data_IF_428684772457
#
_entry.id   IF_428684772457
#
_cell.length_a   1.000
_cell.length_b   1.000
_cell.length_c   1.000
_cell.angle_alpha   90.00
_cell.angle_beta   90.00
_cell.angle_gamma   90.00
#
_symmetry.space_group_name_H-M   'P 1'
#
loop_
_entity.id
_entity.type
_entity.pdbx_description
1 polymer ?
#
# COMPACT_ATOMS: atom_id res chain seq x y z
N UNK A 1 -1.27 -29.53 -4.79
CA UNK A 1 -1.78 -28.35 -3.79
C UNK A 1 -3.35 -27.34 -4.30
N UNK A 2 -3.81 -26.63 -2.47
CA UNK A 2 -5.36 -26.85 -2.60
C UNK A 2 -5.68 -25.90 -3.54
N UNK A 3 -7.07 -25.76 -4.47
CA UNK A 3 -6.89 -24.21 -4.69
C UNK A 3 -8.47 -24.24 -4.06
N UNK A 4 -8.78 -23.17 -4.29
CA UNK A 4 -10.08 -22.97 -3.80
C UNK A 4 -11.49 -22.37 -4.78
N UNK A 5 -12.21 -23.23 -4.95
CA UNK A 5 -13.14 -22.97 -6.38
C UNK A 5 -14.32 -22.24 -5.75
N UNK A 6 -13.65 -21.09 -6.76
CA UNK A 6 -15.19 -19.92 -6.95
C UNK A 6 -16.14 -20.46 -8.30
N UNK A 7 -17.51 -21.06 -7.78
CA UNK A 7 -17.98 -21.54 -8.27
C UNK A 7 -19.77 -20.35 -9.50
N UNK A 8 -20.11 -20.52 -10.64
CA UNK A 8 -21.09 -19.61 -11.01
C UNK A 8 -21.64 -20.55 -11.83
N UNK A 9 -22.98 -20.03 -12.25
CA UNK A 9 -23.88 -20.83 -13.19
C UNK A 9 -23.26 -20.08 -14.55
N UNK A 10 -23.17 -18.77 -14.59
CA UNK A 10 -23.13 -17.93 -16.07
C UNK A 10 -22.34 -16.23 -15.35
N UNK A 11 -20.78 -16.59 -15.71
CA UNK A 11 -19.82 -15.59 -14.99
C UNK A 11 -20.19 -14.06 -16.10
N UNK A 12 -21.06 -14.49 -17.19
CA UNK A 12 -21.44 -13.25 -17.60
C UNK A 12 -22.25 -12.20 -17.29
N UNK A 13 -22.94 -12.95 -16.04
CA UNK A 13 -23.94 -12.13 -14.88
C UNK A 13 -23.04 -11.59 -13.77
N UNK A 14 -21.81 -11.88 -13.56
CA UNK A 14 -21.00 -11.63 -12.07
C UNK A 14 -20.67 -10.01 -12.28
N UNK A 15 -20.93 -9.29 -10.83
CA UNK A 15 -20.88 -7.99 -10.82
C UNK A 15 -19.68 -7.79 -10.91
N UNK A 16 -18.22 -8.66 -11.00
CA UNK A 16 -17.06 -8.26 -10.45
C UNK A 16 -16.20 -8.45 -12.13
N UNK A 17 -16.61 -8.29 -13.40
CA UNK A 17 -15.69 -8.53 -14.73
C UNK A 17 -14.13 -8.12 -14.10
N UNK A 18 -14.22 -7.60 -13.31
CA UNK A 18 -12.22 -7.64 -13.15
C UNK A 18 -11.42 -8.71 -12.53
N UNK A 19 -12.11 -9.27 -12.03
CA UNK A 19 -11.21 -10.19 -11.68
C UNK A 19 -10.51 -11.11 -12.53
N UNK A 20 -10.81 -11.26 -13.80
CA UNK A 20 -9.97 -11.82 -14.94
C UNK A 20 -9.73 -10.94 -15.49
N UNK A 21 -7.94 -11.04 -15.37
CA UNK A 21 -7.07 -9.77 -15.90
C UNK A 21 -6.50 -10.26 -17.14
N UNK A 22 -6.72 -11.54 -17.80
CA UNK A 22 -5.91 -11.98 -18.65
C UNK A 22 -6.97 -13.79 -19.14
N UNK A 23 -7.24 -13.37 -20.62
CA UNK A 23 -7.72 -14.76 -21.11
C UNK A 23 -9.46 -14.02 -20.75
N UNK A 24 -10.24 -14.97 -20.46
CA UNK A 24 -11.32 -14.83 -19.81
C UNK A 24 -12.39 -15.67 -18.83
N UNK A 25 -13.31 -15.22 -18.75
CA UNK A 25 -13.86 -16.59 -17.75
C UNK A 25 -14.62 -17.34 -18.19
N UNK A 26 -14.66 -18.83 -17.18
CA UNK A 26 -14.77 -19.87 -17.52
C UNK A 26 -16.36 -19.94 -18.38
N UNK A 27 -16.81 -20.59 -19.14
CA UNK A 27 -17.91 -20.39 -20.08
C UNK A 27 -18.41 -22.32 -20.27
N UNK A 28 -17.71 -23.00 -20.56
CA UNK A 28 -17.75 -24.66 -21.04
C UNK A 28 -17.07 -25.17 -19.47
N UNK A 29 -17.91 -26.26 -19.09
CA UNK A 29 -17.75 -27.35 -18.06
C UNK A 29 -16.29 -28.27 -18.02
N UNK A 30 -15.58 -28.35 -19.12
CA UNK A 30 -14.34 -28.09 -18.95
C UNK A 30 -13.30 -27.43 -19.15
N UNK A 31 -13.51 -26.19 -18.46
CA UNK A 31 -12.70 -25.09 -18.82
C UNK A 31 -12.55 -24.35 -16.93
N UNK A 32 -11.60 -23.54 -16.98
CA UNK A 32 -11.14 -23.02 -15.73
C UNK A 32 -10.09 -22.08 -16.16
N UNK A 33 -10.88 -21.18 -14.96
CA UNK A 33 -9.90 -19.78 -14.58
C UNK A 33 -9.16 -20.00 -13.56
N UNK A 34 -8.37 -19.87 -13.29
CA UNK A 34 -6.97 -19.90 -12.06
C UNK A 34 -6.01 -18.68 -11.78
N UNK A 35 -5.74 -18.64 -10.30
CA UNK A 35 -5.09 -17.69 -10.05
C UNK A 35 -3.70 -17.44 -10.72
N UNK A 36 -3.15 -16.18 -11.19
CA UNK A 36 -2.39 -15.64 -11.68
C UNK A 36 -1.34 -15.65 -11.11
N UNK A 37 -0.89 -15.92 -9.64
CA UNK A 37 0.04 -16.63 -8.66
C UNK A 37 0.41 -18.04 -9.20
N UNK A 38 -0.34 -18.75 -8.83
CA UNK A 38 -0.48 -19.98 -8.69
C UNK A 38 0.13 -20.14 -10.38
N UNK A 39 -0.63 -19.51 -11.41
CA UNK A 39 0.09 -19.91 -12.99
C UNK A 39 1.38 -19.69 -13.08
N UNK A 40 1.68 -19.39 -12.56
CA UNK A 40 3.42 -18.04 -12.26
C UNK A 40 4.11 -19.19 -11.59
N UNK A 41 3.67 -19.52 -10.82
CA UNK A 41 4.52 -20.56 -9.69
C UNK A 41 4.72 -21.95 -10.41
N UNK A 42 3.97 -22.25 -11.10
CA UNK A 42 3.61 -23.78 -11.80
C UNK A 42 4.12 -23.68 -13.46
N UNK A 43 4.22 -22.27 -14.35
CA UNK A 43 4.53 -22.52 -15.15
C UNK A 43 3.70 -22.38 -16.52
N UNK A 44 2.06 -22.35 -15.81
CA UNK A 44 0.77 -22.43 -16.94
C UNK A 44 0.82 -21.21 -17.49
N UNK A 45 0.14 -21.28 -18.61
CA UNK A 45 -0.09 -20.46 -19.60
C UNK A 45 -1.72 -20.73 -20.14
N UNK A 46 -2.60 -19.90 -20.55
CA UNK A 46 -3.78 -19.76 -21.52
C UNK A 46 -3.79 -20.65 -22.38
N UNK A 47 -4.79 -21.52 -22.43
CA UNK A 47 -4.88 -22.72 -23.35
C UNK A 47 -4.06 -23.86 -23.13
N UNK A 48 -3.26 -23.79 -21.98
CA UNK A 48 -2.83 -25.34 -20.95
C UNK A 48 -3.70 -25.55 -20.56
N UNK A 49 -3.55 -27.56 -20.42
CA UNK A 49 -4.57 -28.57 -19.62
C UNK A 49 -3.78 -28.19 -18.02
N UNK A 50 -5.13 -28.35 -17.12
CA UNK A 50 -4.48 -28.70 -16.09
C UNK A 50 -5.77 -29.90 -15.32
N UNK A 51 -4.78 -30.28 -14.26
CA UNK A 51 -5.36 -31.31 -13.75
C UNK A 51 -6.07 -31.58 -12.33
N UNK A 52 -6.92 -31.59 -12.24
CA UNK A 52 -8.18 -31.10 -10.92
C UNK A 52 -8.30 -32.47 -10.61
N UNK A 53 -7.77 -32.67 -9.03
CA UNK A 53 -8.44 -33.55 -8.05
C UNK A 53 -9.33 -33.32 -6.55
N UNK A 54 -10.62 -33.53 -7.23
CA UNK A 54 -11.49 -33.56 -5.81
C UNK A 54 -12.62 -34.36 -5.55
N UNK A 55 -12.96 -34.60 -4.34
CA UNK A 55 -13.75 -35.65 -3.59
C UNK A 55 -13.48 -36.96 -4.54
N UNK A 56 -11.77 -37.22 -4.52
CA UNK A 56 -11.37 -39.00 -5.43
C UNK A 56 -11.39 -39.07 -6.85
N UNK A 57 -12.21 -37.85 -7.37
CA UNK A 57 -12.00 -38.06 -8.96
C UNK A 57 -11.26 -36.67 -9.46
N UNK A 58 -10.30 -37.46 -10.66
CA UNK A 58 -9.42 -36.36 -11.17
C UNK A 58 -9.98 -35.44 -12.95
N UNK A 59 -10.31 -34.41 -13.14
CA UNK A 59 -10.56 -34.20 -14.43
C UNK A 59 -9.33 -33.34 -14.75
N UNK A 60 -9.34 -33.43 -16.09
CA UNK A 60 -8.47 -32.25 -16.91
C UNK A 60 -9.78 -31.12 -17.07
N UNK A 61 -9.19 -30.11 -17.13
CA UNK A 61 -9.58 -28.40 -17.37
C UNK A 61 -8.88 -27.82 -18.44
N UNK A 62 -9.46 -26.87 -19.27
CA UNK A 62 -8.53 -25.79 -20.14
C UNK A 62 -8.31 -24.51 -19.42
N UNK A 63 -7.15 -24.22 -19.38
CA UNK A 63 -6.63 -22.73 -18.15
C UNK A 63 -7.18 -21.87 -19.53
N UNK A 64 -8.66 -21.32 -18.91
CA UNK A 64 -9.35 -20.05 -19.99
C UNK A 64 -8.92 -18.60 -19.44
N UNK A 65 -8.33 -18.55 -18.29
CA UNK A 65 -8.14 -17.42 -18.25
C UNK A 65 -7.30 -17.12 -16.02
N UNK A 66 -6.72 -16.41 -16.22
CA UNK A 66 -5.80 -15.69 -15.15
C UNK A 66 -6.68 -15.06 -14.00
N UNK A 67 -7.17 -15.05 -13.54
CA UNK A 67 -7.94 -14.31 -11.80
C UNK A 67 -6.56 -13.59 -11.23
N UNK A 68 -7.09 -12.77 -10.14
CA UNK A 68 -6.27 -12.00 -9.76
C UNK A 68 -7.31 -11.47 -8.52
N UNK A 69 -6.98 -12.49 -7.10
CA UNK A 69 -7.95 -12.23 -6.22
C UNK A 69 -7.07 -13.00 -5.02
N UNK A 70 -7.59 -11.60 -4.11
CA UNK A 70 -6.55 -12.00 -2.56
C UNK A 70 -6.74 -13.66 -2.20
N UNK A 71 -8.05 -14.06 -1.65
CA UNK A 71 -8.67 -14.46 -1.32
C UNK A 71 -7.71 -16.06 -1.21
N UNK A 72 -7.27 -16.93 0.10
CA UNK A 72 -6.59 -17.82 -0.27
C UNK A 72 -5.26 -17.46 -0.82
N UNK A 73 -4.46 -16.57 -0.88
CA UNK A 73 -2.64 -15.58 -0.77
C UNK A 73 -3.02 -16.24 -2.44
N UNK A 74 -4.04 -15.82 -3.46
CA UNK A 74 -4.10 -15.91 -4.94
C UNK A 74 -4.15 -17.84 -5.50
N UNK A 75 -4.73 -18.28 -4.51
CA UNK A 75 -4.97 -19.61 -4.66
C UNK A 75 -5.98 -20.55 -4.82
N UNK A 76 -6.69 -19.33 -6.12
CA UNK A 76 -8.48 -19.55 -6.21
C UNK A 76 -8.39 -19.98 -8.14
N UNK A 77 -9.66 -21.00 -7.88
CA UNK A 77 -9.89 -21.10 -9.27
C UNK A 77 -11.32 -20.82 -9.59
N UNK A 78 -11.60 -20.27 -10.68
CA UNK A 78 -13.29 -20.41 -11.20
C UNK A 78 -13.68 -21.43 -11.99
N UNK A 79 -14.67 -22.07 -12.38
CA UNK A 79 -15.44 -22.95 -12.32
C UNK A 79 -16.93 -22.57 -13.03
N UNK A 80 -17.59 -22.95 -13.61
CA UNK A 80 -18.68 -23.21 -13.86
C UNK A 80 -19.26 -24.54 -12.87
N UNK A 81 -20.58 -24.08 -12.40
CA UNK A 81 -21.10 -25.50 -11.40
C UNK A 81 -21.02 -26.37 -12.55
N UNK A 82 -21.32 -26.70 -13.84
CA UNK A 82 -21.23 -28.17 -14.31
C UNK A 82 -19.83 -28.71 -14.56
N UNK A 83 -18.75 -27.57 -14.53
CA UNK A 83 -17.75 -27.70 -14.26
C UNK A 83 -16.91 -28.86 -13.29
N UNK A 84 -17.54 -27.98 -11.85
CA UNK A 84 -17.37 -28.65 -10.89
C UNK A 84 -18.16 -29.96 -10.63
N UNK A 85 -19.12 -30.10 -10.86
CA UNK A 85 -20.03 -31.10 -10.86
C UNK A 85 -19.58 -32.66 -11.78
N UNK A 86 -18.33 -32.65 -12.59
CA UNK A 86 -17.35 -33.55 -13.22
C UNK A 86 -16.50 -33.88 -12.13
N UNK A 87 -15.86 -33.38 -11.08
CA UNK A 87 -15.12 -33.70 -10.07
C UNK A 87 -16.01 -34.48 -8.71
N UNK A 88 -17.84 -34.23 -8.70
CA UNK A 88 -18.37 -34.71 -7.69
C UNK A 88 -19.45 -34.04 -7.51
N UNK A 89 -20.31 -34.42 -5.94
CA UNK A 89 -21.25 -33.22 -5.96
C UNK A 89 -20.96 -32.47 -4.76
N UNK A 90 -21.58 -31.17 -4.84
CA UNK A 90 -20.91 -29.84 -4.69
C UNK A 90 -21.70 -30.57 -2.65
N UNK A 91 -20.85 -29.96 -1.87
CA UNK A 91 -21.15 -30.39 -0.19
C UNK A 91 -20.38 -28.96 0.33
N UNK A 92 -21.64 -28.27 1.70
CA UNK A 92 -21.05 -27.23 1.75
C UNK A 92 -21.04 -25.79 1.31
N UNK A 93 -22.01 -25.55 0.84
CA UNK A 93 -21.76 -24.64 -0.79
C UNK A 93 -22.01 -23.22 0.10
N UNK A 94 -21.41 -21.82 -0.10
CA UNK A 94 -21.36 -20.71 0.27
C UNK A 94 -22.33 -20.18 -0.63
N UNK A 95 -23.05 -19.70 -0.58
CA UNK A 95 -23.98 -18.63 -0.98
C UNK A 95 -23.53 -17.21 -1.47
N UNK A 96 -23.39 -16.78 -2.04
CA UNK A 96 -23.25 -15.10 -1.94
C UNK A 96 -24.31 -14.15 -2.87
N UNK A 97 -24.87 -13.51 -1.74
CA UNK A 97 -26.41 -12.92 -2.16
C UNK A 97 -25.84 -11.12 -2.32
N UNK A 98 -25.93 -10.65 -3.74
CA UNK A 98 -25.99 -9.67 -3.84
C UNK A 98 -27.54 -8.54 -3.68
N UNK A 99 -27.47 -7.65 -2.44
CA UNK A 99 -29.10 -7.10 -2.39
C UNK A 99 -28.83 -5.68 -3.18
N UNK A 100 -30.17 -5.13 -3.67
CA UNK A 100 -30.32 -4.27 -4.18
C UNK A 100 -30.11 -3.44 -3.32
N UNK A 101 -29.74 -2.06 -3.53
CA UNK A 101 -28.83 -0.88 -3.11
C UNK A 101 -30.55 -0.01 -2.33
N UNK A 102 -30.37 -0.13 -1.04
CA UNK A 102 -30.65 0.44 0.25
C UNK A 102 -31.36 -0.50 0.80
N UNK A 103 -31.45 -1.51 0.75
CA UNK A 103 -31.76 -3.02 1.74
C UNK A 103 -30.97 -2.87 2.76
N UNK A 104 -31.54 -3.17 4.11
CA UNK A 104 -30.74 -3.33 5.44
C UNK A 104 -30.49 -4.65 5.56
N UNK A 105 -28.78 -4.44 5.29
CA UNK A 105 -28.59 -6.02 5.27
C UNK A 105 -28.44 -6.69 6.77
N UNK A 106 -28.73 -6.22 7.51
CA UNK A 106 -28.29 -7.04 8.74
C UNK A 106 -30.19 -7.46 8.77
N UNK A 107 -31.37 -6.81 9.03
CA UNK A 107 -32.28 -6.78 9.06
C UNK A 107 -32.82 -8.10 7.94
N UNK A 108 -31.91 -8.13 6.34
CA UNK A 108 -32.28 -9.16 5.21
C UNK A 108 -31.55 -10.23 6.24
N UNK A 109 -30.52 -10.20 6.92
CA UNK A 109 -29.84 -11.86 7.42
C UNK A 109 -30.66 -11.59 8.74
N UNK A 110 -31.06 -11.19 9.36
CA UNK A 110 -31.68 -11.86 10.44
C UNK A 110 -33.18 -12.38 9.59
N UNK A 111 -34.12 -11.79 9.07
CA UNK A 111 -35.27 -12.73 8.16
C UNK A 111 -34.59 -13.99 7.50
N UNK A 112 -33.43 -13.94 6.84
CA UNK A 112 -33.18 -15.37 6.30
C UNK A 112 -32.48 -16.06 7.09
N UNK A 113 -32.08 -15.91 8.34
CA UNK A 113 -31.41 -16.78 9.07
C UNK A 113 -32.74 -17.31 10.19
N UNK A 114 -34.02 -16.50 10.61
CA UNK A 114 -35.04 -17.19 10.24
C UNK A 114 -35.68 -18.15 10.26
N UNK A 115 -35.88 -17.65 8.80
CA UNK A 115 -36.54 -18.36 7.67
C UNK A 115 -35.87 -19.78 7.29
N UNK A 116 -34.62 -19.68 7.57
CA UNK A 116 -33.48 -21.18 7.11
C UNK A 116 -33.17 -21.91 8.08
N UNK A 117 -33.60 -21.46 9.18
CA UNK A 117 -33.59 -22.39 10.80
C UNK A 117 -33.24 -23.81 10.19
N UNK A 118 -31.56 -24.15 10.92
CA UNK A 118 -31.59 -25.70 10.57
C UNK A 118 -31.30 -25.78 8.94
N UNK A 119 -30.96 -25.22 8.12
CA UNK A 119 -30.53 -25.30 6.77
C UNK A 119 -29.75 -24.91 6.32
N UNK A 120 -29.50 -23.84 7.60
CA UNK A 120 -28.24 -22.50 7.05
C UNK A 120 -27.47 -22.35 8.13
N UNK A 121 -25.88 -22.88 7.82
CA UNK A 121 -25.07 -22.97 9.40
C UNK A 121 -24.73 -21.66 9.51
N UNK A 122 -25.05 -20.34 8.72
CA UNK A 122 -24.78 -19.42 9.50
C UNK A 122 -25.08 -18.04 7.65
N UNK A 123 -25.32 -17.13 8.38
CA UNK A 123 -25.60 -16.07 7.59
C UNK A 123 -24.63 -15.04 7.99
N UNK A 124 -23.77 -14.07 7.18
CA UNK A 124 -22.84 -12.82 7.45
C UNK A 124 -23.04 -12.33 6.40
N UNK A 125 -22.81 -10.73 7.19
CA UNK A 125 -22.57 -9.56 6.71
C UNK A 125 -21.00 -9.68 5.83
N UNK A 126 -21.28 -9.38 4.77
CA UNK A 126 -19.51 -9.64 3.93
C UNK A 126 -19.19 -8.23 4.17
N UNK A 127 -20.03 -7.18 4.20
CA UNK A 127 -19.65 -5.95 3.91
C UNK A 127 -18.43 -5.40 5.02
N UNK A 128 -19.39 -5.73 6.22
CA UNK A 128 -19.03 -5.89 7.71
C UNK A 128 -18.14 -6.27 8.03
N UNK A 129 -17.52 -7.57 7.36
CA UNK A 129 -16.11 -8.49 7.83
C UNK A 129 -14.96 -7.98 7.02
N UNK A 130 -15.31 -7.43 5.54
CA UNK A 130 -14.29 -6.57 5.11
C UNK A 130 -13.77 -5.74 5.10
N UNK A 131 -15.11 -4.55 5.73
CA UNK A 131 -14.33 -3.05 6.24
C UNK A 131 -13.97 -3.36 7.55
N UNK A 132 -14.45 -4.56 8.40
CA UNK A 132 -13.66 -4.94 9.56
C UNK A 132 -12.16 -5.20 9.32
N UNK A 133 -11.60 -6.45 8.79
CA UNK A 133 -10.68 -6.46 8.23
C UNK A 133 -10.01 -5.59 7.75
N UNK A 134 -10.41 -4.62 6.83
CA UNK A 134 -10.15 -3.49 5.86
C UNK A 134 -9.59 -1.98 7.35
N UNK A 135 -10.13 -1.88 8.56
CA UNK A 135 -9.85 -0.97 9.29
C UNK A 135 -8.44 -1.25 10.10
N UNK A 136 -8.25 -2.63 10.19
CA UNK A 136 -7.28 -3.28 10.89
C UNK A 136 -6.00 -3.18 10.03
N UNK A 137 -6.16 -3.42 8.51
CA UNK A 137 -4.80 -3.13 7.75
C UNK A 137 -4.61 -1.88 7.53
N UNK A 138 -5.67 -0.79 7.65
CA UNK A 138 -5.52 0.96 7.38
C UNK A 138 -4.83 1.43 9.05
N UNK A 139 -5.08 1.10 9.92
CA UNK A 139 -4.21 1.28 11.24
C UNK A 139 -2.95 0.59 11.09
N UNK A 140 -3.01 -0.68 10.97
CA UNK A 140 -1.51 -0.81 10.87
C UNK A 140 -0.17 0.09 9.65
N UNK A 141 -1.06 0.03 8.56
CA UNK A 141 -0.35 0.67 7.69
C UNK A 141 -0.32 2.59 7.95
N UNK A 142 -1.15 2.65 9.36
CA UNK A 142 -1.11 3.51 9.65
C UNK A 142 0.00 3.88 11.00
N UNK A 143 0.21 3.37 11.17
CA UNK A 143 1.21 3.00 13.05
C UNK A 143 2.19 2.98 11.73
N UNK A 144 2.57 2.00 10.85
CA UNK A 144 4.10 1.94 10.07
C UNK A 144 4.24 3.30 9.47
N UNK A 145 3.43 4.36 8.71
CA UNK A 145 3.72 5.34 8.76
C UNK A 145 4.30 6.44 8.82
N UNK A 146 3.09 6.52 10.23
CA UNK A 146 4.18 7.43 11.33
C UNK A 146 5.18 7.42 12.12
N UNK A 147 5.47 5.87 12.59
CA UNK A 147 6.81 5.48 12.59
C UNK A 147 7.83 5.81 12.03
N UNK A 148 7.75 5.66 10.01
CA UNK A 148 8.64 6.42 9.00
C UNK A 148 8.92 7.79 9.63
N UNK A 149 7.67 8.47 9.52
CA UNK A 149 7.47 10.05 9.28
C UNK A 149 8.68 10.12 10.64
N UNK A 150 8.33 9.93 11.85
CA UNK A 150 9.19 10.38 13.20
C UNK A 150 10.63 10.02 13.00
N UNK A 151 10.93 8.83 12.79
CA UNK A 151 12.28 7.92 12.20
C UNK A 151 13.42 8.96 11.52
N UNK A 152 12.35 9.43 9.81
CA UNK A 152 12.98 10.40 9.11
C UNK A 152 12.95 11.87 9.84
N UNK A 153 12.07 12.37 10.53
CA UNK A 153 12.23 13.72 11.24
C UNK A 153 13.61 13.69 11.97
N UNK A 154 13.87 12.52 12.50
CA UNK A 154 15.19 12.27 13.33
C UNK A 154 16.34 12.32 12.47
N UNK A 155 16.44 11.73 11.60
CA UNK A 155 17.18 11.34 10.73
C UNK A 155 17.67 13.05 10.34
N UNK A 156 16.53 13.36 9.73
CA UNK A 156 17.02 14.95 9.58
C UNK A 156 16.88 16.42 10.63
N UNK A 157 16.95 15.66 11.65
CA UNK A 157 17.63 16.34 12.76
C UNK A 157 18.56 16.54 13.04
N UNK A 158 19.09 15.22 13.22
CA UNK A 158 20.74 14.65 13.28
C UNK A 158 21.68 14.78 12.48
N UNK A 159 21.11 15.29 10.83
CA UNK A 159 22.30 15.39 9.68
C UNK A 159 22.28 16.77 9.93
N UNK A 160 20.95 17.73 9.95
CA UNK A 160 20.84 19.11 10.37
C UNK A 160 22.10 19.38 11.45
N UNK A 161 21.78 18.93 12.75
CA UNK A 161 22.72 18.99 13.82
C UNK A 161 24.02 18.67 13.49
N UNK A 162 24.68 18.07 12.65
CA UNK A 162 26.01 17.74 12.49
C UNK A 162 26.89 18.81 11.08
N UNK A 163 25.93 19.46 10.51
CA UNK A 163 26.18 20.65 9.80
C UNK A 163 26.50 22.17 9.99
N UNK A 164 25.03 22.34 10.76
CA UNK A 164 24.82 23.67 11.53
C UNK A 164 25.92 23.39 12.45
N UNK A 165 26.27 22.32 13.58
CA UNK A 165 27.60 22.12 13.77
C UNK A 165 28.93 22.71 13.68
N UNK A 166 29.03 21.80 12.09
CA UNK A 166 30.48 21.88 11.53
C UNK A 166 30.56 23.41 10.90
N UNK A 167 29.47 24.03 10.53
CA UNK A 167 29.22 25.12 10.00
C UNK A 167 29.36 26.14 10.99
N UNK A 168 29.02 26.07 12.38
CA UNK A 168 29.07 27.18 12.91
C UNK A 168 31.06 26.79 13.61
N UNK A 169 31.44 26.15 13.74
CA UNK A 169 32.52 25.83 13.91
C UNK A 169 33.45 26.85 13.23
N UNK A 170 33.39 25.98 12.18
CA UNK A 170 34.33 26.88 10.87
C UNK A 170 34.18 28.09 10.62
N UNK A 171 32.83 28.68 10.85
CA UNK A 171 32.14 30.49 10.26
C UNK A 171 32.39 30.95 11.91
N UNK A 172 32.77 30.40 13.17
CA UNK A 172 32.55 31.17 14.30
C UNK A 172 33.34 33.02 14.36
N UNK A 173 33.88 32.60 13.72
CA UNK A 173 34.97 34.22 13.71
C UNK A 173 34.06 35.16 12.40
N UNK A 174 33.66 34.54 11.46
CA UNK A 174 32.93 35.39 10.31
C UNK A 174 31.28 36.03 11.07
N UNK A 175 30.90 34.91 12.14
CA UNK A 175 29.60 35.44 12.81
C UNK A 175 29.88 36.54 14.12
N UNK A 176 30.98 36.14 14.48
CA UNK A 176 31.65 37.50 15.19
C UNK A 176 31.45 38.85 14.48
N UNK A 177 32.33 38.55 13.58
CA UNK A 177 32.45 39.62 12.62
C UNK A 177 31.10 40.92 12.30
N UNK A 178 30.53 39.75 11.56
CA UNK A 178 28.58 40.31 11.88
C UNK A 178 28.02 40.80 12.70
N UNK A 179 28.60 39.98 13.82
CA UNK A 179 27.44 40.69 14.95
C UNK A 179 28.38 42.24 15.65
N UNK A 180 29.73 42.11 15.08
CA UNK A 180 29.87 43.67 15.60
C UNK A 180 29.99 44.82 14.83
N UNK A 181 29.29 44.03 13.23
CA UNK A 181 28.60 45.24 12.33
C UNK A 181 27.02 45.22 12.47
N UNK A 182 26.84 44.89 13.74
CA UNK A 182 25.34 45.44 14.04
C UNK A 182 24.16 44.12 13.43
N UNK A 183 24.79 42.75 12.93
CA UNK A 183 23.87 42.27 12.28
C UNK A 183 22.53 41.27 13.62
N UNK A 184 21.53 41.71 13.95
CA UNK A 184 21.17 41.19 14.73
C UNK A 184 21.32 39.16 15.03
N UNK A 185 21.26 38.88 15.81
CA UNK A 185 20.99 36.92 16.28
C UNK A 185 20.10 36.26 15.08
N UNK A 186 18.86 36.92 14.94
CA UNK A 186 17.60 36.56 14.47
C UNK A 186 18.18 36.05 12.98
N UNK A 187 19.03 37.55 12.19
CA UNK A 187 19.46 37.53 10.76
C UNK A 187 20.28 36.44 10.72
N UNK A 188 21.04 36.10 11.36
CA UNK A 188 22.29 35.00 11.01
C UNK A 188 21.92 33.85 11.31
N UNK A 189 20.78 33.60 12.25
CA UNK A 189 19.82 32.30 12.24
C UNK A 189 18.94 31.70 11.21
N UNK A 190 18.40 32.96 10.77
CA UNK A 190 17.74 32.74 9.28
C UNK A 190 18.82 32.36 8.26
N UNK A 191 19.87 33.43 8.27
CA UNK A 191 20.66 33.21 7.08
C UNK A 191 21.17 32.26 6.79
N UNK A 192 21.61 31.19 8.01
CA UNK A 192 22.38 29.72 8.48
C UNK A 192 21.06 28.78 7.72
N UNK A 193 20.14 28.97 8.27
CA UNK A 193 19.19 28.28 7.86
C UNK A 193 19.01 27.80 6.37
N UNK A 194 18.70 29.24 5.85
CA UNK A 194 18.48 29.19 4.44
C UNK A 194 19.30 29.45 3.56
N UNK A 195 21.06 29.12 4.23
CA UNK A 195 22.08 28.12 3.32
C UNK A 195 21.78 26.99 2.98
N UNK A 196 21.87 26.04 3.82
CA UNK A 196 20.81 24.35 3.82
C UNK A 196 19.72 24.11 2.34
N UNK A 197 18.34 25.52 2.73
CA UNK A 197 17.53 25.28 1.82
C UNK A 197 17.39 24.66 0.23
N UNK A 198 18.56 25.13 -0.15
CA UNK A 198 18.78 24.79 -1.55
C UNK A 198 18.92 22.96 -1.88
N UNK A 199 19.84 22.67 -0.90
CA UNK A 199 19.95 21.24 -0.69
C UNK A 199 18.96 20.74 -0.27
N UNK A 200 17.88 21.11 0.13
CA UNK A 200 17.05 20.40 0.99
C UNK A 200 16.18 20.52 0.08
N UNK A 201 15.80 21.35 -0.66
CA UNK A 201 14.59 21.61 -2.12
C UNK A 201 15.17 20.42 -3.02
N UNK A 202 16.43 20.31 -3.52
CA UNK A 202 16.77 19.42 -4.50
C UNK A 202 16.66 17.83 -3.72
N UNK A 203 16.97 17.96 -2.69
CA UNK A 203 16.54 16.36 -1.82
C UNK A 203 15.52 16.04 -2.46
N UNK A 204 14.36 16.74 -2.21
CA UNK A 204 12.94 17.10 -2.14
C UNK A 204 12.07 16.91 -3.33
N UNK A 205 12.36 17.59 -4.36
CA UNK A 205 12.16 16.93 -5.62
C UNK A 205 12.32 15.97 -5.97
N UNK A 206 14.27 15.71 -5.94
CA UNK A 206 14.37 14.42 -6.15
C UNK A 206 14.31 13.11 -5.69
N UNK A 207 13.83 13.58 -3.94
CA UNK A 207 13.40 12.06 -3.74
C UNK A 207 11.13 12.05 -3.78
N UNK A 208 11.02 13.04 -4.29
CA UNK A 208 9.73 12.41 -5.09
C UNK A 208 9.08 12.08 -7.32
N UNK A 209 10.48 12.52 -7.15
CA UNK A 209 10.22 12.30 -8.73
C UNK A 209 10.66 9.81 -8.17
N UNK A 210 11.49 9.79 -7.88
CA UNK A 210 12.63 8.50 -7.55
C UNK A 210 10.91 7.75 -6.63
N UNK A 211 10.30 8.46 -5.54
CA UNK A 211 9.46 7.63 -5.02
C UNK A 211 8.14 7.74 -6.37
N UNK A 212 7.73 8.39 -7.38
CA UNK A 212 6.75 8.48 -8.38
C UNK A 212 7.01 7.16 -9.05
N UNK A 213 8.40 6.74 -9.24
CA UNK A 213 8.75 6.06 -9.93
C UNK A 213 8.75 4.34 -9.46
N UNK A 214 9.19 4.62 -8.39
CA UNK A 214 9.24 3.08 -7.30
C UNK A 214 8.14 3.02 -6.86
N UNK A 215 7.33 3.35 -6.60
CA UNK A 215 6.47 3.05 -6.04
C UNK A 215 5.62 1.57 -6.19
N UNK A 216 5.10 2.07 -8.06
CA UNK A 216 4.29 0.73 -8.69
C UNK A 216 5.59 -0.45 -8.78
N UNK A 217 6.77 -0.56 -8.77
CA UNK A 217 7.24 -1.88 -9.02
C UNK A 217 7.20 -2.39 -7.46
N UNK A 218 7.32 -1.75 -6.43
CA UNK A 218 7.56 -2.18 -5.30
C UNK A 218 6.17 -2.71 -4.55
N UNK A 219 5.05 -2.04 -4.91
CA UNK A 219 4.14 -2.37 -4.76
C UNK A 219 3.45 -3.54 -5.31
N UNK A 220 3.69 -3.70 -6.41
CA UNK A 220 3.84 -5.04 -7.22
C UNK A 220 4.44 -6.49 -6.87
N UNK A 221 5.38 -6.10 -5.89
CA UNK A 221 6.55 -7.17 -5.54
C UNK A 221 5.80 -7.56 -4.34
N UNK A 222 5.12 -6.71 -3.46
CA UNK A 222 4.61 -6.72 -1.94
C UNK A 222 3.00 -7.56 -2.18
N UNK A 223 2.81 -6.85 -3.25
CA UNK A 223 0.79 -7.60 -3.70
C UNK A 223 1.34 -9.01 -4.75
N UNK A 224 2.16 -9.01 -5.37
CA UNK A 224 2.90 -10.58 -5.92
C UNK A 224 2.67 -11.26 -4.65
N UNK A 225 2.39 -11.32 -3.49
CA UNK A 225 3.11 -12.68 -2.16
C UNK A 225 1.13 -12.59 -2.18
N UNK A 226 0.76 -12.17 -2.27
CA UNK A 226 -0.97 -11.89 -1.75
C UNK A 226 -1.99 -12.45 -2.63
N UNK A 227 -0.98 -12.55 -4.41
CA UNK A 227 -2.05 -13.18 -5.32
C UNK A 227 -2.17 -11.97 -6.69
N UNK A 228 -1.92 -10.81 -5.86
CA UNK A 228 -2.19 -9.75 -6.92
C UNK A 228 -0.87 -9.59 -7.78
N UNK A 229 -0.87 -9.84 -9.22
CA UNK A 229 0.20 -9.88 -10.01
C UNK A 229 0.68 -8.81 -10.77
N UNK A 230 -0.63 -8.15 -11.09
CA UNK A 230 -0.57 -6.87 -11.96
C UNK A 230 -1.64 -5.23 -11.36
N UNK A 231 -0.43 -4.51 -10.69
CA UNK A 231 -1.04 -3.64 -10.17
C UNK A 231 -0.58 -2.35 -10.05
N UNK A 232 -1.77 -1.24 -10.56
CA UNK A 232 -1.10 -0.27 -10.68
C UNK A 232 -1.79 0.86 -10.21
N UNK A 233 -0.82 1.62 -8.97
CA UNK A 233 -1.51 2.91 -8.03
C UNK A 233 -1.33 3.84 -9.27
N UNK A 234 -2.09 4.77 -8.64
CA UNK A 234 -2.06 6.24 -9.17
C UNK A 234 -2.42 7.23 -7.93
N UNK A 235 -1.01 7.56 -8.29
CA UNK A 235 0.10 8.63 -7.53
C UNK A 235 -1.00 9.82 -7.35
N UNK A 236 -1.34 10.44 -5.92
CA UNK A 236 -2.12 11.65 -6.67
C UNK A 236 -0.69 12.59 -6.28
N UNK A 237 -0.13 13.30 -7.20
CA UNK A 237 1.18 14.29 -7.49
C UNK A 237 0.89 15.46 -6.25
N UNK A 238 -0.59 16.31 -5.93
CA UNK A 238 -1.05 17.71 -5.14
C UNK A 238 -0.51 16.68 -3.99
N UNK A 239 -0.83 15.24 -3.46
CA UNK A 239 -0.38 14.87 -1.79
C UNK A 239 0.80 14.82 -1.78
N UNK A 240 1.45 14.30 -2.74
CA UNK A 240 2.91 14.30 -2.73
C UNK A 240 3.79 15.72 -2.69
N UNK A 241 3.23 16.59 -3.14
CA UNK A 241 3.62 18.02 -3.29
C UNK A 241 3.50 18.40 -1.87
N UNK A 242 2.30 18.52 -1.59
CA UNK A 242 2.21 18.81 0.15
C UNK A 242 2.89 18.40 0.79
N UNK A 243 3.13 17.41 0.87
CA UNK A 243 3.68 16.34 1.93
C UNK A 243 5.61 16.87 1.45
N UNK A 244 5.72 17.09 0.60
CA UNK A 244 7.09 17.73 0.28
C UNK A 244 7.45 18.95 1.08
N UNK A 245 6.38 19.63 0.87
CA UNK A 245 6.08 21.60 0.92
C UNK A 245 6.23 21.40 2.84
N UNK A 246 5.30 20.01 3.54
CA UNK A 246 5.58 20.08 5.09
C UNK A 246 7.01 19.74 5.14
N UNK A 247 7.71 18.59 4.58
CA UNK A 247 9.32 18.28 4.79
C UNK A 247 9.82 19.86 4.41
N UNK A 248 9.61 20.61 3.76
CA UNK A 248 10.80 21.65 3.72
C UNK A 248 10.71 22.57 4.57
N UNK A 249 9.08 22.93 5.19
CA UNK A 249 9.10 24.06 6.04
C UNK A 249 9.47 23.15 7.49
N UNK A 250 9.39 22.19 7.54
CA UNK A 250 10.16 21.20 8.47
C UNK A 250 11.33 21.12 9.13
N UNK A 251 12.39 21.11 7.77
CA UNK A 251 13.82 21.31 7.85
C UNK A 251 13.98 22.80 8.13
N UNK A 252 13.37 23.80 7.23
CA UNK A 252 13.79 24.79 7.98
C UNK A 252 13.31 24.99 9.39
N UNK A 253 12.38 24.71 10.32
CA UNK A 253 12.35 24.75 11.25
C UNK A 253 13.22 24.33 12.38
N UNK A 254 14.10 23.20 11.76
CA UNK A 254 14.90 22.32 12.60
C UNK A 254 15.82 22.74 12.34
N UNK A 255 16.35 23.71 11.19
CA UNK A 255 17.52 24.33 11.12
C UNK A 255 17.47 25.75 11.83
N UNK A 256 16.44 26.08 11.48
CA UNK A 256 16.72 27.21 12.60
C UNK A 256 16.75 27.32 14.26
N UNK A 257 15.78 26.21 14.67
CA UNK A 257 15.86 25.82 16.23
C UNK A 257 17.60 25.36 16.55
N UNK A 258 17.90 24.52 15.77
CA UNK A 258 19.65 24.73 16.13
C UNK A 258 20.73 25.54 15.67
N UNK A 259 20.00 26.33 15.06
CA UNK A 259 21.41 28.10 14.56
C UNK A 259 20.65 28.75 16.03
N UNK A 260 20.29 28.32 16.45
CA UNK A 260 20.25 29.31 17.78
C UNK A 260 21.00 29.07 18.73
N UNK A 261 22.17 28.58 18.94
CA UNK A 261 23.41 28.03 19.30
C UNK A 261 23.96 29.44 18.66
N UNK A 262 24.14 29.93 17.53
CA UNK A 262 24.96 31.30 17.26
C UNK A 262 24.50 32.80 18.46
N UNK A 263 23.20 32.28 19.61
CA UNK A 263 23.09 32.92 20.73
C UNK A 263 24.42 33.54 21.25
N UNK A 264 24.78 31.79 21.35
CA UNK A 264 25.93 32.04 22.45
C UNK A 264 27.37 32.38 22.09
N UNK A 265 27.64 32.56 20.61
CA UNK A 265 28.90 33.49 19.81
C UNK A 265 29.09 34.44 20.65
N UNK A 266 30.08 34.95 21.33
CA UNK A 266 30.04 36.50 21.93
C UNK A 266 31.34 36.91 21.10
N UNK A 267 30.84 38.41 20.53
CA UNK A 267 32.07 39.23 19.74
C UNK A 267 33.52 39.23 20.74
N UNK A 268 32.87 39.48 22.36
CA UNK A 268 34.41 39.70 22.84
C UNK A 268 35.23 38.74 22.39
N UNK A 269 35.09 37.44 22.46
CA UNK A 269 36.18 36.13 22.83
C UNK A 269 36.15 35.81 21.24
N UNK A 270 36.55 36.59 20.34
CA UNK A 270 37.23 36.07 18.99
C UNK A 270 38.07 37.51 18.78
N UNK A 271 38.18 38.77 19.62
CA UNK A 271 39.22 39.62 19.11
C UNK A 271 40.59 39.40 20.24
N UNK A 272 40.12 38.36 21.20
CA UNK A 272 41.33 38.21 21.82
C UNK A 272 41.82 36.89 21.12
N UNK A 273 42.66 36.80 20.35
CA UNK A 273 43.57 35.53 19.61
C UNK A 273 44.20 35.05 20.73
N UNK A 274 43.81 34.01 21.20
CA UNK A 274 45.08 33.17 21.12
C UNK A 274 44.57 31.35 20.47
#
# INVERSE_FOLDING_TARGET
>A
AELMATLCDDFSKANNQSVVFKGRFPKYDNEIAIGAKYAREHGFNVGNEIEITANGKTEKYLICGFTQITNNLGRDCLLTRQGYERLGTLQNVTYYINLAEGTDIDEFNEEMQGKFDGNVNGVINVKTTIDGAASVYVSLITIIVIAILVLSAIIIAFVLYLLVRTMLNNKKRDYGILKSLGFTTKQLVVQTALSFMPAVIIATVIGIIVSCIAINPLMSLFFSTMGIVKCTFNIPILFSSVAGIGFIILSFGIACLLSLKIKKIAPRNLLVGE
#
